data_IF_512724150048
#
_entry.id   IF_512724150048
#
_cell.length_a   1.000
_cell.length_b   1.000
_cell.length_c   1.000
_cell.angle_alpha   90.00
_cell.angle_beta   90.00
_cell.angle_gamma   90.00
#
_symmetry.space_group_name_H-M   'P 1'
#
loop_
_entity.id
_entity.type
_entity.pdbx_description
1 polymer ?
#
# COMPACT_ATOMS: atom_id res chain seq x y z
N UNK A 1 -20.04 18.34 -1.95
CA UNK A 1 -19.20 18.59 -1.05
C UNK A 1 -18.29 19.19 -1.57
N UNK A 2 -17.81 20.37 -1.03
CA UNK A 2 -16.41 20.82 -1.68
C UNK A 2 -15.13 19.57 -0.65
N UNK A 3 -14.22 19.43 -1.43
CA UNK A 3 -12.96 18.64 -0.63
C UNK A 3 -11.40 18.99 -1.17
N UNK A 4 -10.81 19.14 -0.59
CA UNK A 4 -9.65 19.66 -0.49
C UNK A 4 -8.47 18.34 -0.21
N UNK A 5 -7.57 18.33 -1.04
CA UNK A 5 -6.95 16.87 -0.90
C UNK A 5 -5.44 17.29 -0.67
N UNK A 6 -4.48 17.33 0.21
CA UNK A 6 -3.06 17.88 0.25
C UNK A 6 -2.37 16.57 0.42
N UNK A 7 -1.47 16.46 -0.77
CA UNK A 7 -0.19 14.83 -0.37
C UNK A 7 0.86 15.87 -0.47
N UNK A 8 2.06 15.02 -0.05
CA UNK A 8 3.27 15.59 0.81
C UNK A 8 4.23 15.65 -0.44
N UNK A 9 4.81 16.72 0.16
CA UNK A 9 6.12 17.41 -1.31
C UNK A 9 6.94 16.66 -2.11
N UNK A 10 7.35 15.05 -1.24
CA UNK A 10 8.16 14.67 -2.50
C UNK A 10 7.58 13.53 -3.32
N UNK A 11 6.36 13.61 -3.72
CA UNK A 11 6.16 12.91 -5.17
C UNK A 11 5.06 13.45 -5.77
N UNK A 12 4.76 13.83 -6.97
CA UNK A 12 3.79 14.67 -7.71
C UNK A 12 2.35 13.99 -7.69
N UNK A 13 1.12 14.32 -8.57
CA UNK A 13 0.08 13.75 -9.30
C UNK A 13 -0.14 14.17 -10.41
N UNK A 14 -0.48 13.08 -10.97
CA UNK A 14 -0.22 11.54 -10.96
C UNK A 14 1.23 11.50 -10.90
N UNK A 15 1.43 10.18 -9.70
CA UNK A 15 2.68 9.90 -9.70
C UNK A 15 3.74 9.15 -10.49
N UNK A 16 4.85 9.47 -10.71
CA UNK A 16 6.25 8.82 -11.65
C UNK A 16 5.59 7.13 -11.23
N UNK A 17 6.92 6.33 -11.54
CA UNK A 17 6.90 5.07 -10.86
C UNK A 17 6.95 4.43 -9.67
N UNK A 18 6.94 5.47 -8.81
CA UNK A 18 7.53 5.65 -7.26
C UNK A 18 5.87 6.29 -6.54
N UNK A 19 5.32 6.14 -5.89
CA UNK A 19 4.22 6.99 -5.06
C UNK A 19 2.75 6.30 -4.94
N UNK A 20 2.99 5.03 -4.51
CA UNK A 20 1.66 4.47 -4.14
C UNK A 20 0.79 4.99 -3.44
N UNK A 21 0.76 6.08 -2.66
CA UNK A 21 0.23 7.02 -2.06
C UNK A 21 -0.48 8.06 -2.64
N UNK A 22 0.06 8.54 -3.57
CA UNK A 22 -0.57 9.71 -4.62
C UNK A 22 -1.01 9.16 -5.64
N UNK A 23 -0.85 7.53 -6.30
CA UNK A 23 -1.71 7.34 -6.89
C UNK A 23 -3.11 6.90 -6.62
N UNK A 24 -3.50 6.44 -4.97
CA UNK A 24 -4.24 5.84 -4.62
C UNK A 24 -5.07 7.24 -4.16
N UNK A 25 -4.42 8.58 -3.79
CA UNK A 25 -5.05 9.59 -3.65
C UNK A 25 -5.74 9.98 -5.13
N UNK A 26 -4.91 10.02 -6.09
CA UNK A 26 -5.61 10.35 -7.29
C UNK A 26 -6.12 9.93 -7.87
N UNK A 27 -6.51 8.39 -7.52
CA UNK A 27 -7.80 7.79 -8.16
C UNK A 27 -8.81 7.67 -7.43
N UNK A 28 -8.94 8.04 -5.95
CA UNK A 28 -9.63 8.56 -5.01
C UNK A 28 -10.68 9.96 -5.21
N UNK A 29 -9.41 10.61 -5.42
CA UNK A 29 -10.43 11.67 -5.95
C UNK A 29 -10.86 12.25 -7.30
N UNK A 30 -10.50 11.57 -8.27
CA UNK A 30 -11.17 11.23 -9.58
C UNK A 30 -12.63 10.19 -9.19
N UNK A 31 -12.77 9.70 -7.81
CA UNK A 31 -14.21 8.94 -7.86
C UNK A 31 -14.57 9.52 -7.00
N UNK A 32 -14.74 10.84 -6.02
CA UNK A 32 -15.07 11.84 -5.83
C UNK A 32 -15.71 12.65 -6.79
N UNK A 33 -14.85 13.31 -7.08
CA UNK A 33 -15.13 14.00 -8.61
C UNK A 33 -16.39 13.55 -9.34
N UNK A 34 -15.99 12.19 -9.90
CA UNK A 34 -17.39 11.74 -10.74
C UNK A 34 -18.84 11.42 -10.01
N UNK A 35 -18.82 11.47 -8.63
CA UNK A 35 -19.48 11.45 -7.53
C UNK A 35 -20.81 12.65 -7.39
N UNK A 36 -19.85 14.04 -8.33
CA UNK A 36 -20.44 15.06 -8.52
C UNK A 36 -19.93 15.66 -6.92
N UNK A 37 -18.71 15.19 -6.38
CA UNK A 37 -18.06 16.41 -5.15
C UNK A 37 -17.19 17.43 -6.00
N UNK A 38 -16.91 18.60 -5.70
CA UNK A 38 -15.99 19.88 -6.28
C UNK A 38 -14.76 19.10 -5.37
N UNK A 39 -13.62 18.73 -6.00
CA UNK A 39 -12.22 18.27 -5.56
C UNK A 39 -11.07 19.33 -6.24
N UNK A 40 -10.32 19.55 -4.98
CA UNK A 40 -9.12 20.31 -5.44
C UNK A 40 -8.16 19.41 -4.77
N UNK A 41 -7.00 19.11 -5.33
CA UNK A 41 -6.05 18.45 -4.91
C UNK A 41 -4.68 19.37 -5.39
N UNK A 42 -3.89 19.21 -4.01
CA UNK A 42 -3.00 20.02 -4.22
C UNK A 42 -1.64 18.99 -4.04
N UNK A 43 -0.54 19.18 -4.50
CA UNK A 43 0.40 18.45 -4.96
C UNK A 43 1.59 19.01 -5.30
N UNK A 44 2.70 17.97 -5.08
CA UNK A 44 4.00 18.48 -5.36
C UNK A 44 4.14 18.61 -7.23
N UNK A 45 4.90 19.87 -7.46
CA UNK A 45 5.05 20.51 -9.15
C UNK A 45 5.75 18.95 -9.77
N UNK A 46 5.22 18.49 -11.01
CA UNK A 46 5.89 18.27 -11.91
C UNK A 46 6.61 18.84 -13.21
N UNK A 47 7.86 18.30 -13.83
CA UNK A 47 7.99 18.61 -15.02
C UNK A 47 7.01 18.57 -15.84
N UNK A 48 6.71 18.99 -17.08
CA UNK A 48 5.67 19.00 -18.34
C UNK A 48 4.52 18.69 -17.54
N UNK A 49 4.04 19.31 -16.10
CA UNK A 49 2.59 19.26 -16.08
C UNK A 49 2.71 20.67 -15.69
N UNK A 50 1.45 21.33 -15.98
CA UNK A 50 1.27 22.89 -15.70
C UNK A 50 0.89 22.89 -14.24
N UNK A 51 0.85 24.17 -13.40
CA UNK A 51 0.95 24.51 -12.24
C UNK A 51 -0.78 23.97 -11.67
N UNK A 52 -1.86 24.29 -12.63
CA UNK A 52 -2.91 24.31 -12.11
C UNK A 52 -3.67 23.71 -13.69
N UNK A 53 -4.28 22.75 -13.55
CA UNK A 53 -5.18 22.25 -14.63
C UNK A 53 -6.63 21.75 -13.95
N UNK A 54 -7.41 21.54 -14.83
CA UNK A 54 -8.56 20.30 -14.80
C UNK A 54 -8.19 19.08 -15.16
N UNK A 55 -8.52 17.58 -14.58
CA UNK A 55 -8.18 16.61 -14.84
C UNK A 55 -9.21 15.82 -14.19
N UNK A 56 -9.79 14.85 -15.37
CA UNK A 56 -10.94 13.91 -14.74
C UNK A 56 -11.65 14.87 -13.36
N UNK A 57 -12.12 16.11 -14.08
CA UNK A 57 -13.29 16.15 -12.91
C UNK A 57 -12.12 16.51 -11.49
N UNK A 58 -11.29 16.99 -11.32
CA UNK A 58 -10.41 17.31 -10.08
C UNK A 58 -9.63 18.52 -10.81
N UNK A 59 -10.05 19.64 -9.48
CA UNK A 59 -9.08 20.50 -10.12
C UNK A 59 -7.41 20.59 -9.56
N UNK A 60 -6.41 20.43 -10.11
CA UNK A 60 -4.83 20.21 -9.71
C UNK A 60 -4.29 21.83 -9.31
N UNK A 61 -3.67 21.47 -8.46
CA UNK A 61 -2.97 22.56 -7.62
C UNK A 61 -1.94 22.42 -7.45
N UNK A 62 -0.60 22.18 -8.02
CA UNK A 62 0.74 21.87 -8.00
C UNK A 62 1.77 22.90 -7.58
N UNK A 63 2.35 22.63 -5.89
CA UNK A 63 3.46 23.41 -5.47
C UNK A 63 5.05 23.36 -5.73
N UNK A 64 5.44 24.16 -5.07
CA UNK A 64 7.42 23.51 -5.08
C UNK A 64 7.52 22.55 -3.83
N UNK A 65 7.92 21.34 -4.16
CA UNK A 65 8.19 20.52 -3.72
C UNK A 65 9.54 20.06 -3.52
N UNK A 66 10.19 18.79 -2.73
CA UNK A 66 11.52 18.82 -2.46
C UNK A 66 11.63 17.16 -2.45
N UNK A 67 13.12 16.79 -3.50
CA UNK A 67 13.37 15.30 -3.33
C UNK A 67 13.78 14.63 -1.77
N UNK A 68 13.28 13.65 -1.79
CA UNK A 68 13.50 12.74 -0.21
C UNK A 68 14.53 12.79 -0.51
N UNK A 69 14.77 12.23 0.48
CA UNK A 69 16.66 11.78 1.27
C UNK A 69 16.14 10.48 1.91
N UNK A 70 17.39 9.67 2.44
CA UNK A 70 17.27 8.74 3.11
C UNK A 70 17.14 9.12 4.85
N UNK A 71 17.42 9.97 4.86
CA UNK A 71 17.43 10.93 6.12
C UNK A 71 16.00 11.06 6.32
N UNK A 72 15.53 10.16 7.36
CA UNK A 72 13.53 10.82 7.97
C UNK A 72 13.52 11.88 8.50
N UNK A 73 14.56 12.34 9.26
CA UNK A 73 14.57 14.25 10.06
C UNK A 73 14.88 15.38 8.94
N UNK A 74 15.59 14.65 8.36
CA UNK A 74 15.91 15.41 7.21
C UNK A 74 14.63 16.20 5.56
N UNK A 75 13.83 14.77 5.35
CA UNK A 75 12.25 14.77 4.88
C UNK A 75 11.43 15.72 5.56
N UNK A 76 11.25 15.54 7.19
CA UNK A 76 10.49 16.14 8.48
C UNK A 76 10.94 17.47 8.06
N UNK A 77 12.09 18.18 8.18
CA UNK A 77 12.69 19.60 7.95
C UNK A 77 12.37 20.11 6.23
N UNK A 78 12.14 18.91 5.53
CA UNK A 78 12.33 19.74 3.81
C UNK A 78 10.14 19.59 3.74
N UNK A 79 9.70 19.06 4.71
CA UNK A 79 7.72 19.07 4.72
C UNK A 79 7.67 20.19 5.17
N UNK A 80 8.24 20.83 5.92
CA UNK A 80 7.78 22.66 6.64
C UNK A 80 7.34 23.33 5.16
N UNK A 81 8.44 24.09 4.57
CA UNK A 81 8.04 24.76 3.65
C UNK A 81 7.21 24.30 2.97
N UNK A 82 7.04 23.56 2.27
CA UNK A 82 6.01 23.08 1.68
C UNK A 82 4.14 22.64 2.04
N UNK A 83 4.53 22.30 2.94
CA UNK A 83 3.08 22.41 4.18
C UNK A 83 2.71 23.69 4.46
N UNK A 84 3.53 24.76 4.73
CA UNK A 84 3.01 26.09 4.89
C UNK A 84 2.91 27.00 3.97
N UNK A 85 3.33 26.54 2.90
CA UNK A 85 2.59 26.61 1.60
C UNK A 85 1.33 26.30 0.93
N UNK A 86 1.48 24.89 1.31
CA UNK A 86 0.10 24.20 1.05
C UNK A 86 -0.94 24.65 1.93
N UNK A 87 -0.61 24.74 3.27
CA UNK A 87 -1.66 25.51 4.49
C UNK A 87 -2.53 27.28 3.82
N UNK A 88 -1.72 27.86 2.91
CA UNK A 88 -2.01 28.93 2.81
C UNK A 88 -2.67 28.72 1.46
N UNK A 89 -2.85 28.20 0.98
CA UNK A 89 -3.25 27.32 -0.81
C UNK A 89 -4.79 26.88 -0.19
N UNK A 90 -5.37 26.46 0.84
CA UNK A 90 -5.96 25.28 1.17
C UNK A 90 -7.10 26.11 0.35
N UNK A 91 -8.04 25.70 -0.25
CA UNK A 91 -9.53 26.72 -0.28
C UNK A 91 -10.35 26.00 0.57
N UNK A 92 -11.33 27.80 0.74
CA UNK A 92 -12.45 26.67 1.43
C UNK A 92 -13.40 25.84 0.92
N UNK A 93 -12.89 24.81 2.00
CA UNK A 93 -14.01 23.12 1.44
C UNK A 93 -14.84 22.51 3.13
N UNK A 94 -15.62 22.05 2.56
CA UNK A 94 -16.24 21.35 3.73
C UNK A 94 -15.16 20.07 4.70
N UNK A 95 -14.46 19.72 3.43
CA UNK A 95 -13.25 18.99 4.15
C UNK A 95 -12.06 18.91 3.56
N UNK A 96 -11.05 18.72 4.27
CA UNK A 96 -9.44 19.34 4.03
C UNK A 96 -8.96 17.52 4.56
N UNK A 97 -8.34 16.83 3.53
CA UNK A 97 -7.85 15.66 3.68
C UNK A 97 -6.46 15.61 3.44
N UNK A 98 -5.61 15.19 4.27
CA UNK A 98 -4.15 15.81 4.71
C UNK A 98 -3.38 14.29 4.74
N UNK A 99 -2.35 14.51 3.82
CA UNK A 99 -0.73 13.82 4.42
C UNK A 99 -0.16 13.93 4.46
N UNK A 100 0.50 14.96 4.83
CA UNK A 100 1.67 15.29 4.86
C UNK A 100 1.91 15.48 6.48
N UNK A 101 3.71 15.87 7.18
CA UNK A 101 3.97 15.51 8.58
C UNK A 101 3.88 17.19 9.15
N UNK A 102 4.03 18.30 8.61
CA UNK A 102 3.58 19.42 9.18
C UNK A 102 1.91 20.21 9.04
N UNK A 103 1.54 19.71 7.89
CA UNK A 103 -0.21 20.24 7.36
C UNK A 103 -0.91 20.82 7.83
N UNK A 104 -1.63 18.79 8.63
CA UNK A 104 -2.44 19.06 9.93
C UNK A 104 -2.52 19.91 10.59
N UNK A 105 -0.95 19.96 11.48
CA UNK A 105 -0.92 20.98 12.57
C UNK A 105 -0.92 22.41 11.88
N UNK A 106 -0.60 22.66 10.92
CA UNK A 106 -0.99 23.78 10.24
C UNK A 106 -1.90 24.36 9.85
N UNK A 107 -3.38 23.28 9.43
CA UNK A 107 -4.26 23.87 8.66
C UNK A 107 -4.95 23.83 10.09
N UNK A 108 -4.88 22.96 11.24
CA UNK A 108 -5.55 23.37 12.38
C UNK A 108 -5.59 24.84 12.67
N UNK A 109 -4.54 25.43 13.03
CA UNK A 109 -4.43 27.16 13.04
C UNK A 109 -5.58 27.92 11.95
N UNK A 110 -5.62 27.50 11.26
CA UNK A 110 -6.55 28.06 9.80
C UNK A 110 -7.26 27.70 9.69
N UNK A 111 -7.93 26.72 10.50
CA UNK A 111 -9.45 25.97 10.40
C UNK A 111 -10.35 26.76 10.83
N UNK A 112 -10.34 28.07 12.03
CA UNK A 112 -11.17 29.38 12.45
C UNK A 112 -11.95 30.12 11.27
N UNK A 113 -11.04 30.31 10.25
CA UNK A 113 -11.52 30.99 9.03
C UNK A 113 -12.20 30.30 7.78
N UNK A 114 -11.58 29.09 8.27
CA UNK A 114 -12.24 28.22 6.99
C UNK A 114 -13.44 27.13 7.31
N UNK A 115 -14.20 26.75 8.46
CA UNK A 115 -15.17 26.30 8.98
C UNK A 115 -15.14 24.38 8.33
N UNK A 116 -13.58 24.44 7.65
CA UNK A 116 -13.61 23.11 6.90
C UNK A 116 -13.55 21.84 7.91
N UNK A 117 -13.59 20.28 7.97
CA UNK A 117 -13.52 19.02 8.90
C UNK A 117 -12.02 19.05 8.66
N UNK A 118 -11.05 18.30 9.60
CA UNK A 118 -9.38 18.17 9.39
C UNK A 118 -9.61 16.64 9.15
N UNK A 119 -9.19 16.15 7.98
CA UNK A 119 -9.31 15.09 8.03
C UNK A 119 -7.68 14.02 7.51
N UNK A 120 -7.06 13.19 8.67
CA UNK A 120 -5.75 13.02 7.61
C UNK A 120 -5.10 11.66 7.48
N UNK A 121 -5.13 11.47 6.29
CA UNK A 121 -5.03 9.85 6.05
C UNK A 121 -3.43 9.71 6.64
N UNK A 122 -3.29 8.24 7.04
CA UNK A 122 -2.49 7.74 7.72
C UNK A 122 -2.23 6.78 7.34
N UNK A 123 -1.21 6.78 5.95
CA UNK A 123 -1.16 5.61 5.21
C UNK A 123 0.81 5.18 5.61
N UNK A 124 0.84 5.26 6.97
CA UNK A 124 2.33 4.67 7.57
C UNK A 124 1.85 4.78 8.93
N UNK A 125 3.22 3.48 9.29
CA UNK A 125 3.15 3.63 10.60
C UNK A 125 3.49 5.39 11.51
N UNK A 126 3.43 5.13 12.63
CA UNK A 126 3.43 6.36 13.38
C UNK A 126 5.01 6.95 13.54
N UNK A 127 5.58 8.10 13.70
CA UNK A 127 6.76 8.62 13.94
C UNK A 127 6.51 9.79 15.10
N UNK A 128 5.68 10.03 15.46
CA UNK A 128 5.75 10.87 16.74
C UNK A 128 5.13 11.58 16.30
N UNK A 129 4.14 12.03 15.74
CA UNK A 129 3.58 13.67 14.57
C UNK A 129 2.35 13.25 15.08
N UNK A 130 1.34 12.40 15.57
CA UNK A 130 0.16 12.22 15.71
C UNK A 130 -0.14 12.71 17.54
N UNK A 131 1.18 13.01 18.22
CA UNK A 131 1.11 13.62 19.33
C UNK A 131 0.44 15.49 19.08
N UNK A 132 1.49 15.90 18.20
CA UNK A 132 0.70 17.51 17.54
C UNK A 132 -0.68 17.48 17.15
N UNK A 133 -1.58 16.75 16.79
CA UNK A 133 -2.83 16.68 15.89
C UNK A 133 -3.77 16.84 16.56
N UNK A 134 -3.87 17.44 17.61
CA UNK A 134 -4.71 17.45 18.63
C UNK A 134 -6.07 18.36 18.11
N UNK A 135 -5.96 19.25 17.19
CA UNK A 135 -6.82 19.76 15.96
C UNK A 135 -7.05 19.41 14.93
N UNK A 136 -7.42 18.57 14.86
CA UNK A 136 -8.00 17.42 13.61
C UNK A 136 -9.09 17.05 13.84
N UNK A 137 -10.09 16.67 13.28
CA UNK A 137 -11.28 15.91 13.22
C UNK A 137 -11.43 14.40 13.26
N UNK A 138 -10.57 13.77 12.19
CA UNK A 138 -10.28 12.63 11.83
C UNK A 138 -9.16 12.29 11.56
N UNK A 139 -8.99 10.99 11.98
CA UNK A 139 -7.67 10.37 11.62
C UNK A 139 -8.27 8.84 10.62
N UNK A 140 -8.01 8.82 9.27
CA UNK A 140 -8.31 7.25 8.71
C UNK A 140 -6.98 7.16 8.45
N UNK A 141 -6.76 5.52 9.28
CA UNK A 141 -5.80 4.90 8.99
C UNK A 141 -6.37 4.09 8.16
N UNK A 142 -5.16 2.86 7.32
CA UNK A 142 -5.17 2.13 6.18
C UNK A 142 -4.99 0.66 6.94
N UNK A 143 -5.10 0.26 8.06
CA UNK A 143 -4.93 -0.65 8.72
C UNK A 143 -5.15 -0.68 10.00
N UNK A 144 -5.85 -1.83 11.34
CA UNK A 144 -5.96 -2.16 12.51
C UNK A 144 -4.47 -1.82 12.88
N UNK A 145 -3.52 -2.46 12.86
CA UNK A 145 -2.40 -2.10 13.34
C UNK A 145 -2.16 -0.78 13.32
N UNK A 146 -2.20 -0.33 12.10
CA UNK A 146 -1.68 1.47 12.22
C UNK A 146 -2.42 2.26 12.88
N UNK A 147 -3.95 2.15 12.91
CA UNK A 147 -5.06 2.88 14.01
C UNK A 147 -4.42 2.22 15.36
N UNK A 148 -3.77 1.31 15.57
CA UNK A 148 -3.93 0.72 17.26
C UNK A 148 -2.46 1.43 17.42
N UNK A 149 -1.50 1.43 16.29
CA UNK A 149 -0.08 2.12 16.98
C UNK A 149 0.11 3.58 16.91
N UNK A 150 -1.36 4.09 16.23
CA UNK A 150 -1.68 5.75 16.29
C UNK A 150 -2.00 6.11 17.97
N UNK A 151 -3.21 5.29 18.43
CA UNK A 151 -3.64 5.31 19.45
C UNK A 151 -2.73 4.85 20.71
N UNK A 152 -1.66 3.90 20.59
CA UNK A 152 -0.90 4.00 21.18
C UNK A 152 0.35 5.04 21.60
N UNK A 153 0.32 5.51 20.45
CA UNK A 153 1.06 6.86 20.54
C UNK A 153 0.89 8.40 20.90
N UNK A 154 -0.72 8.25 20.94
CA UNK A 154 -1.53 9.45 21.08
C UNK A 154 -3.24 9.33 21.44
N UNK A 155 -3.03 8.53 22.75
CA UNK A 155 -4.22 8.07 23.23
C UNK A 155 -5.85 8.85 23.10
N UNK A 156 -5.62 10.21 23.01
CA UNK A 156 -6.42 10.80 22.55
C UNK A 156 -7.25 10.81 21.19
N UNK A 157 -6.56 10.54 20.40
CA UNK A 157 -7.12 10.52 19.29
C UNK A 157 -8.23 9.19 19.29
N UNK A 158 -8.38 7.95 20.00
CA UNK A 158 -8.76 6.85 20.08
C UNK A 158 -10.50 6.91 19.65
N UNK A 159 -10.89 8.46 19.95
CA UNK A 159 -12.57 8.78 19.49
C UNK A 159 -12.45 9.13 17.97
N UNK A 160 -11.39 9.52 17.39
CA UNK A 160 -11.10 10.19 16.07
C UNK A 160 -10.69 9.34 15.11
N UNK A 161 -9.99 8.23 15.36
CA UNK A 161 -9.18 6.87 14.03
C UNK A 161 -10.64 5.95 13.95
N UNK A 162 -10.46 6.06 12.74
CA UNK A 162 -11.54 5.35 11.55
C UNK A 162 -10.54 4.28 10.99
N UNK A 163 -10.80 3.17 10.48
CA UNK A 163 -9.79 2.13 9.71
C UNK A 163 -10.70 2.51 8.40
N UNK A 164 -10.07 2.85 7.02
CA UNK A 164 -10.79 2.97 5.69
C UNK A 164 -9.34 2.00 5.02
N UNK A 165 -9.37 0.62 4.94
CA UNK A 165 -8.07 0.22 3.46
C UNK A 165 -7.97 1.15 3.04
N UNK A 166 -6.43 0.61 2.37
CA UNK A 166 -5.96 1.51 0.61
C UNK A 166 -7.23 0.50 -0.52
N UNK A 167 -7.64 0.94 -1.10
CA UNK A 167 -8.29 0.34 -2.54
C UNK A 167 -7.53 -0.19 -3.87
N UNK A 168 -8.17 -1.38 -3.97
CA UNK A 168 -7.52 -1.51 -5.45
C UNK A 168 -8.16 -1.47 -6.53
N UNK A 169 -7.64 -0.82 -7.75
CA UNK A 169 -8.48 -0.85 -8.80
C UNK A 169 -9.17 -2.37 -9.35
N UNK A 170 -10.38 -2.61 -9.05
CA UNK A 170 -10.71 -4.21 -10.03
C UNK A 170 -11.19 -4.24 -10.81
N UNK A 171 -11.14 -2.99 -11.86
CA UNK A 171 -11.40 -3.30 -13.17
C UNK A 171 -9.89 -3.80 -14.24
N UNK A 172 -8.65 -3.35 -13.27
CA UNK A 172 -7.47 -4.15 -13.61
C UNK A 172 -7.66 -5.41 -12.99
N UNK A 173 -7.23 -5.01 -11.86
CA UNK A 173 -7.21 -6.37 -11.10
C UNK A 173 -8.32 -7.52 -10.92
N UNK A 174 -8.46 -8.23 -11.99
CA UNK A 174 -9.77 -9.25 -12.70
C UNK A 174 -9.00 -10.24 -11.85
N UNK A 175 -9.36 -11.66 -11.26
CA UNK A 175 -9.42 -12.79 -11.27
C UNK A 175 -9.80 -13.65 -12.90
N UNK A 176 -8.57 -14.45 -13.14
CA UNK A 176 -8.59 -15.27 -14.30
C UNK A 176 -8.87 -16.70 -13.70
N UNK A 177 -9.15 -17.76 -14.61
CA UNK A 177 -9.64 -18.92 -14.38
C UNK A 177 -7.96 -19.26 -14.10
N UNK A 178 -8.03 -20.21 -13.33
CA UNK A 178 -6.78 -21.46 -12.89
C UNK A 178 -7.03 -23.07 -12.98
N UNK A 179 -5.96 -23.23 -13.47
CA UNK A 179 -5.65 -25.32 -13.60
C UNK A 179 -4.27 -24.97 -12.43
N UNK A 180 -4.43 -25.60 -11.27
CA UNK A 180 -3.25 -25.65 -10.16
C UNK A 180 -3.23 -27.23 -10.01
N UNK A 181 -3.08 -28.24 -11.17
CA UNK A 181 -2.89 -29.13 -11.59
C UNK A 181 -1.66 -29.35 -12.13
N UNK A 182 -0.68 -28.28 -12.46
CA UNK A 182 0.45 -28.49 -12.98
C UNK A 182 1.53 -27.71 -12.49
N UNK A 183 2.63 -27.88 -12.55
CA UNK A 183 3.83 -26.81 -11.74
C UNK A 183 3.64 -25.39 -11.56
N UNK A 184 3.45 -25.41 -10.12
CA UNK A 184 3.21 -24.18 -9.86
C UNK A 184 4.45 -22.83 -9.83
N UNK A 185 3.93 -21.48 -9.85
CA UNK A 185 3.76 -20.47 -10.58
C UNK A 185 4.29 -19.49 -9.32
N UNK A 186 5.42 -19.58 -8.61
CA UNK A 186 5.41 -18.81 -7.37
C UNK A 186 5.71 -17.15 -7.71
N UNK A 187 5.36 -16.27 -7.04
CA UNK A 187 5.89 -14.73 -7.58
C UNK A 187 6.00 -14.03 -6.18
N UNK A 188 6.93 -13.43 -5.89
CA UNK A 188 7.21 -12.49 -5.22
C UNK A 188 7.33 -10.75 -5.96
N UNK A 189 6.53 -9.91 -5.72
CA UNK A 189 6.76 -8.17 -6.10
C UNK A 189 6.44 -7.40 -4.79
N UNK A 190 7.83 -6.31 -5.09
CA UNK A 190 7.87 -5.51 -4.40
C UNK A 190 9.30 -5.25 -4.02
N UNK A 191 9.69 -3.78 -3.56
CA UNK A 191 10.92 -3.57 -3.57
C UNK A 191 12.45 -4.54 -3.18
N UNK A 192 13.56 -4.97 -3.29
CA UNK A 192 14.43 -5.98 -2.76
C UNK A 192 15.01 -5.37 -2.24
N UNK A 193 14.84 -5.55 -0.54
CA UNK A 193 14.72 -5.00 0.35
C UNK A 193 15.30 -6.05 1.69
N UNK A 194 16.18 -6.29 2.71
CA UNK A 194 15.78 -7.09 4.08
C UNK A 194 14.42 -7.04 4.26
N UNK A 195 14.40 -5.70 4.87
CA UNK A 195 12.77 -5.61 5.84
C UNK A 195 11.43 -6.87 4.77
N UNK A 196 11.82 -6.95 3.49
CA UNK A 196 10.84 -7.51 2.53
C UNK A 196 11.06 -9.62 2.90
N UNK A 197 11.75 -9.85 3.71
CA UNK A 197 12.25 -11.32 4.08
C UNK A 197 12.55 -12.28 2.79
N UNK A 198 13.09 -11.40 2.30
CA UNK A 198 13.96 -12.97 0.72
C UNK A 198 14.15 -13.81 0.84
N UNK A 199 15.30 -13.37 1.59
CA UNK A 199 16.18 -14.51 2.73
C UNK A 199 15.25 -15.85 3.31
N UNK A 200 14.33 -15.91 3.87
CA UNK A 200 13.32 -16.75 3.98
C UNK A 200 12.51 -17.45 3.21
N UNK A 201 12.20 -16.44 1.95
CA UNK A 201 11.50 -16.64 1.24
C UNK A 201 12.33 -17.56 0.33
N UNK A 202 13.59 -17.38 -0.13
CA UNK A 202 14.42 -18.21 -0.99
C UNK A 202 14.75 -19.75 -0.18
N UNK A 203 14.70 -19.16 0.75
CA UNK A 203 15.83 -20.89 1.38
C UNK A 203 14.21 -21.61 1.40
N UNK A 204 13.40 -20.76 2.29
CA UNK A 204 11.91 -22.03 1.86
C UNK A 204 11.82 -22.44 0.91
N UNK A 205 11.72 -21.89 -0.29
CA UNK A 205 11.43 -22.21 -1.94
C UNK A 205 12.30 -23.56 -2.23
N UNK A 206 13.63 -22.94 -2.01
CA UNK A 206 14.78 -23.85 -2.23
C UNK A 206 14.58 -25.74 -1.44
N UNK A 207 14.09 -25.45 -0.34
CA UNK A 207 13.92 -26.75 0.66
C UNK A 207 12.31 -27.10 -0.04
N UNK A 208 11.47 -26.74 -0.46
CA UNK A 208 10.06 -27.02 -1.06
C UNK A 208 10.50 -27.45 -2.45
N UNK A 209 11.16 -27.18 -3.22
CA UNK A 209 11.47 -27.05 -4.64
C UNK A 209 11.46 -28.91 -4.79
N UNK A 210 12.02 -29.37 -4.36
CA UNK A 210 12.44 -31.05 -4.85
C UNK A 210 10.88 -31.28 -4.18
N UNK A 211 10.15 -31.00 -3.54
CA UNK A 211 8.97 -31.51 -3.48
C UNK A 211 7.57 -30.98 -4.58
N UNK A 212 7.97 -30.46 -5.39
CA UNK A 212 7.19 -29.48 -5.94
C UNK A 212 7.92 -29.78 -7.74
N UNK A 213 8.17 -30.39 -8.05
CA UNK A 213 8.96 -30.97 -9.64
C UNK A 213 8.63 -30.17 -10.50
N UNK A 214 9.18 -28.94 -11.03
CA UNK A 214 8.40 -28.26 -12.47
C UNK A 214 7.97 -27.06 -12.05
N UNK A 215 8.01 -27.17 -10.40
CA UNK A 215 7.70 -24.96 -9.68
C UNK A 215 8.63 -24.23 -10.03
N UNK A 216 8.60 -22.91 -9.84
CA UNK A 216 9.52 -21.77 -10.37
C UNK A 216 9.00 -20.73 -9.87
N UNK A 217 10.01 -20.15 -8.73
CA UNK A 217 9.89 -18.82 -8.01
C UNK A 217 10.34 -17.57 -9.05
N UNK A 218 9.40 -16.44 -9.36
CA UNK A 218 9.82 -15.32 -9.89
C UNK A 218 9.83 -14.19 -8.70
N UNK A 219 11.31 -13.09 -8.60
CA UNK A 219 11.56 -12.40 -7.70
C UNK A 219 11.32 -11.01 -8.57
N UNK A 220 10.46 -10.13 -8.45
CA UNK A 220 10.25 -9.09 -9.29
C UNK A 220 10.14 -7.89 -8.26
N UNK A 221 11.10 -7.05 -8.94
CA UNK A 221 11.22 -5.37 -8.07
C UNK A 221 12.53 -4.75 -8.48
N UNK A 222 12.14 -3.69 -7.35
CA UNK A 222 13.38 -2.80 -7.46
C UNK A 222 14.54 -3.07 -6.47
N UNK A 223 15.39 -2.86 -6.98
CA UNK A 223 16.52 -3.28 -6.10
C UNK A 223 17.37 -2.00 -5.84
N UNK A 224 17.30 -1.05 -6.70
CA UNK A 224 18.17 0.13 -6.89
C UNK A 224 17.51 1.16 -5.47
N UNK A 225 18.90 1.49 -4.85
CA UNK A 225 19.05 2.06 -3.89
C UNK A 225 17.80 3.41 -4.20
N UNK A 226 18.11 3.81 -5.18
CA UNK A 226 17.57 5.81 -5.85
C UNK A 226 15.71 5.38 -5.42
N UNK A 227 15.47 3.75 -5.53
CA UNK A 227 14.18 3.19 -5.89
C UNK A 227 13.31 2.49 -4.14
N UNK A 228 14.50 3.01 -3.70
CA UNK A 228 14.20 2.16 -2.27
C UNK A 228 14.55 0.16 -1.44
N UNK A 229 15.71 -0.39 -3.20
CA UNK A 229 16.15 -1.43 -2.60
C UNK A 229 17.07 -1.22 -2.12
N UNK A 230 18.07 -2.53 -1.78
CA UNK A 230 19.14 -2.86 -0.79
C UNK A 230 20.67 -2.17 -1.70
N UNK A 231 20.47 -2.42 -3.09
CA UNK A 231 21.80 -2.80 -4.53
C UNK A 231 22.37 -3.61 -4.59
N UNK A 232 23.20 -3.75 -5.39
CA UNK A 232 23.20 -5.11 -6.39
C UNK A 232 24.08 -5.90 -5.44
N UNK A 233 24.91 -5.10 -4.33
CA UNK A 233 25.20 -6.61 -3.67
C UNK A 233 24.09 -7.33 -2.66
N UNK A 234 22.99 -6.64 -2.46
CA UNK A 234 21.96 -7.64 -2.01
C UNK A 234 21.45 -8.41 -2.65
N UNK A 235 21.36 -8.08 -4.07
CA UNK A 235 20.80 -9.57 -5.15
C UNK A 235 21.60 -10.07 -5.19
N UNK A 236 23.14 -10.07 -5.48
CA UNK A 236 24.26 -11.02 -5.44
C UNK A 236 24.00 -11.99 -4.41
N UNK A 237 24.05 -11.70 -3.10
CA UNK A 237 23.90 -12.47 -2.01
C UNK A 237 22.58 -13.20 -2.10
N UNK A 238 21.41 -12.70 -2.45
CA UNK A 238 19.96 -13.79 -2.66
C UNK A 238 19.88 -14.43 -4.30
N UNK A 239 20.86 -14.42 -5.20
CA UNK A 239 21.12 -14.81 -6.28
C UNK A 239 22.14 -16.63 -5.46
N UNK A 240 23.23 -15.68 -5.19
CA UNK A 240 24.01 -17.21 -4.10
C UNK A 240 23.25 -18.11 -3.28
N UNK A 241 22.10 -17.14 -2.71
CA UNK A 241 21.61 -17.81 -1.62
C UNK A 241 20.47 -19.13 -2.29
N UNK A 242 20.05 -18.50 -3.66
CA UNK A 242 19.18 -19.36 -4.50
C UNK A 242 20.00 -20.58 -5.06
N UNK A 243 21.12 -20.68 -4.86
CA UNK A 243 21.97 -21.95 -5.32
C UNK A 243 21.68 -22.09 -7.04
N UNK A 244 21.13 -23.54 -6.91
CA UNK A 244 20.53 -24.23 -8.49
C UNK A 244 18.68 -24.61 -7.83
N UNK A 245 18.29 -23.60 -6.90
CA UNK A 245 16.82 -23.46 -6.89
C UNK A 245 16.20 -22.85 -7.76
N UNK A 246 15.10 -23.38 -8.89
CA UNK A 246 14.55 -22.61 -9.99
C UNK A 246 14.10 -20.94 -9.56
N UNK A 247 14.95 -20.32 -9.39
CA UNK A 247 14.03 -19.03 -8.50
C UNK A 247 15.06 -17.93 -9.83
N UNK A 248 14.02 -16.75 -10.58
CA UNK A 248 14.83 -15.74 -11.40
C UNK A 248 14.35 -14.72 -11.00
N UNK A 249 15.10 -13.28 -11.38
CA UNK A 249 15.02 -12.03 -10.12
C UNK A 249 14.48 -11.30 -11.96
N UNK A 250 13.40 -10.57 -12.00
CA UNK A 250 12.93 -9.60 -12.70
C UNK A 250 12.90 -8.62 -12.33
N UNK A 251 12.88 -7.23 -13.36
CA UNK A 251 12.67 -5.62 -12.99
C UNK A 251 11.56 -5.62 -12.45
N UNK A 252 11.35 -4.34 -12.05
CA UNK A 252 9.97 -4.06 -11.37
C UNK A 252 9.57 -3.55 -12.72
N UNK A 253 7.76 -4.02 -12.20
CA UNK A 253 6.94 -3.63 -13.41
C UNK A 253 5.77 -2.30 -12.61
N UNK A 254 5.81 -1.22 -13.31
CA UNK A 254 5.17 -0.04 -12.95
C UNK A 254 3.69 0.10 -13.56
N UNK A 255 3.68 -0.74 -14.77
CA UNK A 255 2.58 -0.38 -15.33
C UNK A 255 1.11 -1.38 -14.98
N UNK A 256 0.35 -1.16 -14.55
CA UNK A 256 -0.58 -1.57 -13.64
C UNK A 256 -1.83 -2.56 -14.75
N UNK A 257 -1.37 -2.52 -16.01
CA UNK A 257 -2.22 -3.95 -16.84
C UNK A 257 -1.12 -4.70 -17.09
N UNK A 258 0.40 -4.20 -17.31
CA UNK A 258 1.32 -5.95 -16.82
C UNK A 258 1.90 -6.34 -15.87
N UNK A 259 1.51 -5.45 -14.80
CA UNK A 259 1.94 -5.89 -13.43
C UNK A 259 0.50 -6.97 -13.10
N UNK A 260 -0.79 -6.86 -13.34
CA UNK A 260 -1.73 -7.12 -13.15
C UNK A 260 -1.88 -8.63 -13.87
N UNK A 261 -1.27 -8.82 -15.19
CA UNK A 261 -1.21 -9.69 -15.85
C UNK A 261 0.00 -11.03 -15.28
N UNK A 262 1.08 -10.16 -14.50
CA UNK A 262 2.24 -10.89 -13.94
C UNK A 262 1.45 -11.68 -12.88
N UNK A 263 0.68 -10.82 -12.45
CA UNK A 263 -0.30 -11.07 -11.04
C UNK A 263 -1.88 -12.30 -11.68
N UNK A 264 -1.79 -12.08 -12.90
CA UNK A 264 -2.72 -13.48 -13.66
C UNK A 264 -1.98 -14.77 -13.91
N UNK A 265 -0.45 -14.67 -14.00
CA UNK A 265 0.25 -15.69 -14.78
C UNK A 265 0.90 -16.29 -13.57
N UNK A 266 1.20 -15.83 -12.35
CA UNK A 266 1.79 -16.79 -10.56
C UNK A 266 0.12 -17.32 -10.51
N UNK A 267 0.83 -18.68 -9.89
CA UNK A 267 -0.53 -19.52 -8.84
C UNK A 267 -0.73 -19.11 -7.30
N UNK A 268 0.74 -18.70 -7.01
CA UNK A 268 0.52 -18.71 -5.42
C UNK A 268 1.70 -16.98 -5.48
N UNK A 269 1.17 -16.27 -4.87
CA UNK A 269 1.85 -14.44 -4.45
C UNK A 269 2.27 -14.89 -2.89
N UNK A 270 3.93 -14.50 -3.37
CA UNK A 270 4.42 -15.24 -1.88
C UNK A 270 4.92 -13.70 -1.10
N UNK A 271 4.47 -13.05 -0.07
CA UNK A 271 4.84 -11.72 0.79
C UNK A 271 5.39 -11.90 1.88
N UNK A 272 6.46 -12.24 1.93
CA UNK A 272 7.11 -12.43 3.11
C UNK A 272 7.98 -11.56 3.89
N UNK A 273 7.58 -10.84 4.07
CA UNK A 273 7.49 -9.41 4.55
C UNK A 273 7.92 -9.48 6.24
N UNK A 274 9.12 -8.87 6.79
CA UNK A 274 9.25 -8.70 8.25
C UNK A 274 9.50 -7.43 8.85
N UNK A 275 8.85 -6.83 7.87
CA UNK A 275 8.83 -4.95 8.36
C UNK A 275 7.07 -5.12 9.29
N UNK A 276 7.73 -4.98 10.75
CA UNK A 276 6.42 -5.14 11.94
C UNK A 276 6.20 -3.54 11.92
N UNK A 277 7.03 -3.06 11.86
CA UNK A 277 6.35 -0.96 11.57
C UNK A 277 6.68 -0.40 10.46
N UNK A 278 7.27 -1.80 9.56
CA UNK A 278 6.89 -0.83 7.88
C UNK A 278 5.96 -1.19 7.07
N UNK A 279 5.12 -2.38 7.37
CA UNK A 279 4.25 -2.65 6.72
C UNK A 279 2.71 -2.31 6.99
N UNK A 280 2.62 -1.77 6.32
CA UNK A 280 1.66 -0.54 7.02
C UNK A 280 -0.08 -1.12 6.42
N UNK A 281 -0.06 -2.04 4.95
CA UNK A 281 -1.75 -2.95 4.57
C UNK A 281 -0.88 -4.02 3.62
N UNK A 282 -0.16 -3.68 2.77
CA UNK A 282 -0.04 -4.90 1.72
C UNK A 282 -1.00 -4.98 0.59
N UNK A 283 -0.92 -3.56 -0.34
CA UNK A 283 -1.78 -3.56 -1.53
C UNK A 283 -0.87 -4.94 -2.36
N UNK A 284 0.06 -4.98 -2.46
CA UNK A 284 0.70 -5.99 -3.73
C UNK A 284 -0.10 -7.18 -3.75
N UNK A 285 -0.31 -7.98 -1.97
CA UNK A 285 -0.99 -9.31 -2.11
C UNK A 285 -2.43 -9.46 -1.73
N UNK A 286 -2.75 -8.14 -1.65
CA UNK A 286 -4.41 -7.90 -2.29
C UNK A 286 -4.43 -7.77 -3.50
N UNK A 287 -3.52 -7.28 -4.60
CA UNK A 287 -3.96 -7.31 -6.33
C UNK A 287 -4.01 -8.53 -6.44
N UNK A 288 -3.09 -8.90 -5.94
CA UNK A 288 -2.47 -10.82 -6.06
C UNK A 288 -3.90 -11.52 -5.72
N UNK A 289 -4.47 -11.34 -4.94
CA UNK A 289 -5.40 -11.85 -4.24
C UNK A 289 -7.30 -11.35 -5.34
N UNK A 290 -7.11 -10.09 -6.01
CA UNK A 290 -7.65 -9.70 -6.54
C UNK A 290 -7.63 -10.71 -8.38
N UNK A 291 -6.15 -11.24 -8.31
CA UNK A 291 -6.42 -11.51 -9.68
C UNK A 291 -6.44 -13.08 -9.57
N UNK A 292 -6.61 -13.97 -8.43
CA UNK A 292 -6.61 -15.35 -7.89
C UNK A 292 -5.79 -15.50 -7.55
N UNK A 293 -4.54 -15.16 -7.59
CA UNK A 293 -3.12 -16.06 -7.22
C UNK A 293 -3.73 -16.00 -5.40
N UNK A 294 -3.19 -17.13 -5.13
CA UNK A 294 -3.61 -17.45 -3.90
C UNK A 294 -2.38 -16.72 -2.94
N UNK A 295 -2.31 -15.50 -2.07
CA UNK A 295 -1.10 -14.98 -1.35
C UNK A 295 -1.11 -15.82 -0.01
N UNK A 296 0.20 -15.97 0.13
CA UNK A 296 1.27 -16.64 1.28
C UNK A 296 2.01 -15.57 1.51
N UNK A 297 1.43 -14.90 3.10
CA UNK A 297 1.97 -13.74 3.68
C UNK A 297 2.81 -14.07 5.26
N UNK A 298 3.54 -13.43 5.32
CA UNK A 298 3.90 -13.67 7.06
C UNK A 298 3.02 -12.58 8.36
N UNK A 299 2.89 -13.46 9.32
CA UNK A 299 2.43 -12.96 10.25
C UNK A 299 1.96 -11.87 11.09
N UNK A 300 2.51 -10.56 9.59
CA UNK A 300 1.97 -9.27 10.24
C UNK A 300 0.88 -8.88 10.32
N UNK A 301 0.33 -8.10 11.29
CA UNK A 301 -1.08 -7.56 11.75
C UNK A 301 -2.12 -6.82 11.09
N UNK A 302 -1.12 -6.35 9.68
CA UNK A 302 -1.54 -5.98 8.69
C UNK A 302 -2.56 -6.14 8.01
N UNK A 303 -1.75 -7.85 7.73
CA UNK A 303 -2.54 -8.48 6.36
C UNK A 303 -3.93 -9.32 6.99
N UNK A 304 -4.16 -9.16 8.29
CA UNK A 304 -5.88 -9.86 9.04
C UNK A 304 -6.53 -8.67 8.63
N UNK A 305 -6.15 -7.36 8.14
CA UNK A 305 -7.76 -6.81 7.76
C UNK A 305 -8.07 -7.02 6.22
N UNK A 306 -7.27 -7.76 5.47
CA UNK A 306 -7.83 -8.25 4.01
C UNK A 306 -7.47 -9.57 4.06
N UNK A 307 -7.19 -10.83 4.48
CA UNK A 307 -6.35 -11.75 4.42
C UNK A 307 -6.98 -12.50 5.99
N UNK A 308 -7.79 -13.84 5.66
CA UNK A 308 -7.76 -15.15 6.73
C UNK A 308 -6.89 -16.50 6.49
N UNK A 309 -6.09 -16.96 7.31
CA UNK A 309 -5.35 -17.84 7.37
C UNK A 309 -6.31 -19.32 6.76
N UNK A 310 -5.90 -20.12 6.13
CA UNK A 310 -6.63 -21.17 5.49
C UNK A 310 -7.96 -21.11 4.88
N UNK A 311 -8.63 -19.74 4.69
CA UNK A 311 -9.73 -19.25 4.29
C UNK A 311 -9.20 -18.70 2.66
N UNK A 312 -8.22 -17.55 3.33
CA UNK A 312 -8.84 -16.41 1.68
C UNK A 312 -7.36 -16.57 1.13
N UNK A 313 -6.26 -17.20 1.56
CA UNK A 313 -4.95 -16.93 1.67
C UNK A 313 -4.14 -17.96 2.96
N UNK A 314 -2.79 -18.01 3.43
CA UNK A 314 -2.24 -18.64 4.01
C UNK A 314 -0.88 -17.34 4.94
N UNK A 315 -0.85 -17.99 5.50
CA UNK A 315 -0.09 -17.32 6.49
C UNK A 315 0.85 -18.36 7.83
N UNK A 316 2.12 -17.49 7.53
CA UNK A 316 3.28 -18.18 8.37
C UNK A 316 4.12 -17.46 9.07
N UNK A 317 4.25 -17.77 10.28
CA UNK A 317 5.07 -17.29 11.47
C UNK A 317 7.25 -17.03 10.76
N UNK A 318 6.52 -15.92 10.86
CA UNK A 318 8.26 -14.96 10.04
C UNK A 318 9.33 -15.23 11.25
N UNK A 319 8.15 -15.16 12.64
CA UNK A 319 9.38 -14.59 13.97
C UNK A 319 10.13 -16.11 14.46
N UNK A 320 9.30 -17.12 14.04
CA UNK A 320 10.10 -18.08 14.38
C UNK A 320 11.35 -18.34 13.60
N UNK A 321 12.60 -18.99 14.60
CA UNK A 321 13.84 -19.56 14.18
C UNK A 321 13.59 -20.49 12.82
N UNK A 322 12.52 -20.63 12.80
CA UNK A 322 12.69 -21.79 11.60
C UNK A 322 11.62 -21.51 10.95
N UNK A 323 11.51 -19.97 10.37
CA UNK A 323 10.62 -19.55 9.56
C UNK A 323 10.60 -20.04 8.31
N UNK A 324 12.03 -20.41 7.80
CA UNK A 324 11.97 -20.99 6.24
C UNK A 324 11.66 -22.34 6.04
N UNK A 325 11.37 -22.94 7.15
CA UNK A 325 11.24 -24.37 7.28
C UNK A 325 9.88 -24.44 7.32
N UNK A 326 8.88 -23.41 8.22
CA UNK A 326 7.33 -23.04 8.56
C UNK A 326 6.76 -22.85 6.67
N UNK A 327 7.73 -21.61 6.19
CA UNK A 327 7.19 -21.38 4.82
C UNK A 327 7.42 -22.73 3.82
N UNK A 328 8.46 -23.39 4.32
CA UNK A 328 8.62 -24.12 3.42
C UNK A 328 8.02 -25.43 3.59
N UNK A 329 7.25 -25.70 4.32
CA UNK A 329 6.29 -26.88 4.07
C UNK A 329 4.77 -26.19 3.93
N UNK A 330 4.56 -25.09 4.09
CA UNK A 330 3.40 -24.63 3.84
C UNK A 330 3.55 -24.30 2.02
N UNK A 331 4.17 -23.87 1.73
CA UNK A 331 4.74 -24.10 0.45
C UNK A 331 4.06 -25.65 -0.16
N UNK A 332 5.00 -26.75 0.28
CA UNK A 332 4.59 -27.92 -0.22
C UNK A 332 3.53 -28.51 0.20
N UNK A 333 2.62 -28.12 1.14
CA UNK A 333 0.81 -28.47 1.87
C UNK A 333 0.03 -28.03 0.59
N UNK A 334 0.36 -26.62 -0.33
CA UNK A 334 -0.28 -25.69 -1.07
C UNK A 334 -0.05 -26.50 -2.57
N UNK A 335 1.35 -26.55 -2.68
CA UNK A 335 1.77 -27.19 -4.22
C UNK A 335 1.20 -29.08 -4.18
N UNK A 336 0.83 -29.55 -3.38
CA UNK A 336 0.16 -30.94 -3.06
C UNK A 336 -1.14 -31.13 -2.97
N UNK A 337 -1.38 -29.71 -2.36
CA UNK A 337 -3.38 -30.03 -2.88
C UNK A 337 -3.90 -28.59 -3.70
N UNK A 338 -3.91 -29.23 -4.74
CA UNK A 338 -4.75 -28.20 -5.70
C UNK A 338 -6.16 -27.99 -5.61
N UNK A 339 -6.94 -28.43 -4.80
CA UNK A 339 -8.52 -28.81 -4.35
C UNK A 339 -8.37 -27.55 -3.48
N UNK A 340 -7.37 -27.24 -2.63
CA UNK A 340 -6.85 -26.16 -1.27
C UNK A 340 -6.76 -25.15 -1.93
N UNK A 341 -5.81 -25.08 -3.00
CA UNK A 341 -5.47 -23.84 -3.32
C UNK A 341 -6.72 -23.08 -4.42
N UNK A 342 -7.92 -23.71 -5.00
CA UNK A 342 -8.84 -23.11 -5.67
C UNK A 342 -9.11 -23.23 -4.59
N UNK A 343 -10.14 -23.39 -3.58
CA UNK A 343 -10.97 -22.88 -2.48
C UNK A 343 -10.54 -21.21 -2.41
N UNK A 344 -9.14 -20.93 -1.98
CA UNK A 344 -8.47 -20.27 -1.37
C UNK A 344 -8.17 -19.16 -2.37
N UNK A 345 -8.15 -19.74 -3.88
CA UNK A 345 -8.04 -18.27 -4.49
C UNK A 345 -9.24 -17.87 -4.90
N UNK A 346 -10.40 -18.95 -5.40
CA UNK A 346 -12.13 -18.55 -5.26
C UNK A 346 -12.19 -17.38 -3.87
N UNK A 347 -12.40 -17.48 -2.63
CA UNK A 347 -12.49 -17.29 -1.72
C UNK A 347 -11.54 -15.93 -1.55
N UNK A 348 -10.30 -15.83 -1.74
CA UNK A 348 -9.18 -14.72 -1.65
C UNK A 348 -9.61 -13.66 -2.83
N UNK A 349 -9.98 -13.96 -4.40
CA UNK A 349 -10.85 -13.03 -5.18
C UNK A 349 -12.28 -12.47 -4.98
N UNK A 350 -12.81 -13.36 -4.23
CA UNK A 350 -14.15 -12.29 -3.59
C UNK A 350 -13.95 -11.50 -2.60
N UNK A 351 -13.07 -12.24 -1.50
CA UNK A 351 -12.76 -11.01 -0.13
C UNK A 351 -12.35 -9.66 -1.22
N UNK A 352 -11.30 -9.72 -2.25
CA UNK A 352 -10.71 -8.80 -2.57
C UNK A 352 -11.39 -7.60 -3.60
N UNK A 353 -12.96 -7.88 -3.64
CA UNK A 353 -14.16 -6.92 -4.16
C UNK A 353 -14.26 -6.27 -3.14
N UNK A 354 -14.28 -6.32 -1.56
CA UNK A 354 -15.03 -5.41 -1.02
C UNK A 354 -13.91 -4.47 -0.66
N UNK A 355 -12.43 -4.47 -1.54
CA UNK A 355 -11.56 -3.09 -1.52
C UNK A 355 -11.51 -2.38 -2.40
N UNK A 356 -12.54 -2.52 -3.73
CA UNK A 356 -12.27 -2.29 -4.75
C UNK A 356 -12.76 -0.43 -4.74
N UNK A 357 -11.60 0.44 -5.35
CA UNK A 357 -11.82 1.74 -5.05
C UNK A 357 -13.35 2.63 -5.32
N UNK A 358 -14.25 2.19 -6.28
CA UNK A 358 -15.48 2.48 -6.18
C UNK A 358 -16.47 2.61 -4.50
N UNK A 359 -16.20 1.52 -4.15
CA UNK A 359 -16.56 0.94 -2.78
C UNK A 359 -15.68 1.75 -1.45
N UNK A 360 -14.46 1.76 -1.52
CA UNK A 360 -13.67 2.94 -0.57
C UNK A 360 -14.01 4.11 -1.12
N UNK A 361 -13.87 4.29 -1.90
CA UNK A 361 -14.62 5.63 -2.46
C UNK A 361 -15.78 5.99 -1.75
N UNK A 362 -17.19 5.33 -1.62
CA UNK A 362 -18.40 5.30 -0.90
C UNK A 362 -18.09 5.69 0.43
N UNK A 363 -17.07 4.80 1.17
CA UNK A 363 -16.81 4.52 2.29
C UNK A 363 -16.39 6.04 3.01
N UNK A 364 -15.42 6.45 2.45
CA UNK A 364 -14.88 7.75 2.50
C UNK A 364 -15.73 8.72 2.23
N UNK A 365 -16.38 9.11 1.40
CA UNK A 365 -17.72 9.84 1.60
C UNK A 365 -18.73 10.14 2.71
N UNK A 366 -19.40 8.60 2.74
CA UNK A 366 -19.89 8.12 3.84
C UNK A 366 -18.87 8.91 5.47
N UNK A 367 -18.00 8.93 5.56
CA UNK A 367 -17.55 8.63 6.83
C UNK A 367 -17.58 10.94 6.83
N UNK A 368 -17.13 11.08 5.80
CA UNK A 368 -16.78 12.66 5.73
C UNK A 368 -18.38 13.31 5.77
N UNK A 369 -19.32 12.44 5.40
CA UNK A 369 -21.02 13.05 5.59
C UNK A 369 -21.58 13.06 7.15
N UNK A 370 -20.67 11.71 7.87
CA UNK A 370 -20.84 11.36 8.87
C UNK A 370 -20.47 12.72 10.46
N UNK A 371 -19.09 12.98 9.91
CA UNK A 371 -18.52 14.38 9.89
C UNK A 371 -19.03 15.12 9.71
N UNK A 372 -19.41 15.97 9.17
CA UNK A 372 -20.10 17.04 9.01
C UNK A 372 -21.32 17.08 9.43
N UNK A 373 -21.98 16.08 9.81
CA UNK A 373 -23.33 16.08 10.59
C UNK A 373 -23.27 16.11 12.24
N UNK A 374 -22.21 16.01 13.03
CA UNK A 374 -21.70 15.83 14.24
C UNK A 374 -20.87 17.00 14.59
#
# INVERSE_FOLDING_TARGET
MRIAIATGPFHPTPPGPAGAVERLTTDLAARFAARGHEVTLISRRHPGLPDQEVAAGVRHLRLQGSQSTSRVWVNILKDFPYSLSAARRLPAADVWLLNSFWLPFLAARRRRDAGARIVVAAHRYPKGQYRLYRGVDRITAVSRSVADAIVTQAPWSRPIVNVIPNPIDTSVFTAAPRDFNGPLRFLYAGRIHPEKGLEILIRGFAKAAPCLPGSTLVIMGAWEVAQGGAGPAYVEHLRTLAGTAPVTFRDPVFERTTFAAALRACDVFVYPSVAEQGESFGVAPLEAMATGAVPVVSALGCFSDFLQDGVTGAVFDHRSPAASENLAGLLVRLGTAPDLLKALSAAGAARARDFGTDLLADRHLADYAALLAG
#
